data_IF_474676146941
#
_entry.id   IF_474676146941
#
_cell.length_a   1.000
_cell.length_b   1.000
_cell.length_c   1.000
_cell.angle_alpha   90.00
_cell.angle_beta   90.00
_cell.angle_gamma   90.00
#
_symmetry.space_group_name_H-M   'P 1'
#
loop_
_entity.id
_entity.type
_entity.pdbx_description
1 polymer ?
#
# COMPACT_ATOMS: atom_id res chain seq x y z
N UNK A 1 -20.97 -16.50 -4.99
CA UNK A 1 -19.92 -16.95 -4.26
C UNK A 1 -19.82 -16.78 -3.05
N UNK A 2 -19.41 -17.54 -2.16
CA UNK A 2 -19.13 -17.38 -0.67
C UNK A 2 -17.89 -16.68 -0.02
N UNK A 3 -18.24 -15.91 1.08
CA UNK A 3 -16.43 -16.05 1.52
C UNK A 3 -15.66 -17.10 1.30
N UNK A 4 -16.21 -18.18 2.02
CA UNK A 4 -14.94 -18.95 1.99
C UNK A 4 -14.64 -19.68 0.24
N UNK A 5 -15.40 -19.17 -0.44
CA UNK A 5 -14.78 -19.85 -2.19
C UNK A 5 -13.85 -19.07 -2.09
N UNK A 6 -14.08 -17.80 -2.10
CA UNK A 6 -13.10 -16.41 -2.06
C UNK A 6 -11.88 -17.20 -1.65
N UNK A 7 -11.75 -16.79 -0.32
CA UNK A 7 -11.09 -17.40 0.06
C UNK A 7 -10.22 -18.49 -0.46
N UNK A 8 -10.72 -19.43 -0.63
CA UNK A 8 -10.27 -20.58 -1.42
C UNK A 8 -9.74 -20.35 -2.85
N UNK A 9 -10.56 -19.45 -3.36
CA UNK A 9 -9.81 -18.85 -4.75
C UNK A 9 -8.51 -18.31 -4.79
N UNK A 10 -8.75 -17.38 -3.78
CA UNK A 10 -7.00 -16.10 -3.55
C UNK A 10 -5.97 -17.50 -3.07
N UNK A 11 -6.11 -18.50 -1.94
CA UNK A 11 -5.32 -19.34 -1.70
C UNK A 11 -4.92 -19.83 -3.05
N UNK A 12 -5.44 -20.60 -4.20
CA UNK A 12 -5.35 -21.26 -4.97
C UNK A 12 -4.32 -21.06 -6.45
N UNK A 13 -5.03 -19.40 -6.43
CA UNK A 13 -4.31 -18.12 -7.19
C UNK A 13 -2.93 -18.04 -6.97
N UNK A 14 -2.34 -17.62 -5.98
CA UNK A 14 -1.13 -17.22 -5.24
C UNK A 14 -0.80 -18.21 -4.73
N UNK A 15 -0.87 -19.65 -4.06
CA UNK A 15 -0.13 -20.92 -3.04
C UNK A 15 -0.03 -20.04 -1.73
N UNK A 16 -0.95 -19.39 -1.73
CA UNK A 16 -0.79 -18.88 -0.32
C UNK A 16 -1.51 -19.66 1.09
N UNK A 17 -1.61 -19.46 2.48
CA UNK A 17 -2.57 -20.54 3.13
C UNK A 17 -3.80 -19.35 3.72
N UNK A 18 -4.61 -20.55 3.63
CA UNK A 18 -5.80 -19.59 3.87
C UNK A 18 -5.84 -18.93 5.49
N UNK A 19 -5.24 -19.09 5.92
CA UNK A 19 -5.43 -17.88 7.43
C UNK A 19 -4.19 -16.71 7.06
N UNK A 20 -3.84 -16.82 6.57
CA UNK A 20 -2.71 -15.36 5.79
C UNK A 20 -3.61 -14.60 4.57
N UNK A 21 -5.00 -15.41 3.87
CA UNK A 21 -5.84 -14.63 2.70
C UNK A 21 -6.77 -14.46 3.41
N UNK A 22 -7.57 -14.73 5.10
CA UNK A 22 -8.27 -14.11 5.68
C UNK A 22 -7.71 -13.24 6.73
N UNK A 23 -6.46 -13.36 7.06
CA UNK A 23 -5.64 -12.22 7.86
C UNK A 23 -5.90 -10.79 6.65
N UNK A 24 -5.87 -10.76 5.67
CA UNK A 24 -5.57 -9.91 4.14
C UNK A 24 -7.17 -9.19 4.50
N UNK A 25 -7.96 -9.86 4.59
CA UNK A 25 -9.64 -9.74 4.76
C UNK A 25 -10.27 -9.10 3.72
N UNK A 26 -9.70 -10.31 2.68
CA UNK A 26 -10.68 -9.94 1.43
C UNK A 26 -12.04 -10.33 1.48
N UNK A 27 -12.79 -9.08 0.59
CA UNK A 27 -14.49 -9.35 0.90
C UNK A 27 -15.35 -9.36 -0.44
N UNK A 28 -16.23 -10.22 -0.25
CA UNK A 28 -17.06 -10.05 -1.27
C UNK A 28 -17.54 -8.49 -1.73
N UNK A 29 -17.46 -8.20 -2.70
CA UNK A 29 -17.91 -6.72 -3.63
C UNK A 29 -19.22 -7.27 -4.24
N UNK A 30 -20.41 -6.89 -3.60
CA UNK A 30 -21.88 -6.32 -4.15
C UNK A 30 -21.62 -5.46 -5.18
N UNK A 31 -21.27 -6.04 -6.75
CA UNK A 31 -21.19 -5.18 -7.82
C UNK A 31 -22.66 -3.73 -7.78
N UNK A 32 -23.62 -4.62 -7.33
CA UNK A 32 -24.81 -3.59 -7.23
C UNK A 32 -24.78 -2.25 -6.00
N UNK A 33 -23.73 -2.64 -5.31
CA UNK A 33 -23.65 -1.74 -4.07
C UNK A 33 -22.38 -0.93 -4.13
N UNK A 34 -22.89 0.43 -4.85
CA UNK A 34 -21.18 1.27 -5.49
C UNK A 34 -21.06 2.26 -4.27
N UNK A 35 -21.42 2.36 -3.33
CA UNK A 35 -20.58 2.48 -1.96
C UNK A 35 -20.26 1.62 -1.54
N UNK A 36 -19.77 0.69 -0.94
CA UNK A 36 -19.06 -0.27 -0.23
C UNK A 36 -18.47 -0.29 0.67
N UNK A 37 -17.31 0.80 0.74
CA UNK A 37 -16.63 1.83 1.91
C UNK A 37 -17.47 2.80 1.61
N UNK A 38 -18.14 3.58 2.44
CA UNK A 38 -19.19 5.24 2.68
C UNK A 38 -18.13 5.54 3.86
N UNK A 39 -16.29 6.12 3.25
CA UNK A 39 -15.52 6.46 3.89
C UNK A 39 -15.93 8.17 3.66
N UNK A 40 -16.54 8.80 4.55
CA UNK A 40 -16.73 10.32 4.37
C UNK A 40 -15.65 11.03 3.73
N UNK A 41 -15.66 11.22 2.00
CA UNK A 41 -15.09 12.30 1.03
C UNK A 41 -15.16 13.44 1.38
N UNK A 42 -15.13 13.66 2.87
CA UNK A 42 -15.20 15.21 2.99
C UNK A 42 -13.67 15.46 3.34
N UNK A 43 -12.84 14.85 2.98
CA UNK A 43 -11.48 15.36 3.56
C UNK A 43 -11.44 16.18 2.14
N UNK A 44 -10.58 17.45 2.04
CA UNK A 44 -10.19 18.05 0.91
C UNK A 44 -9.14 16.88 0.55
N UNK A 45 -8.54 17.16 -0.77
CA UNK A 45 -7.86 16.13 -1.61
C UNK A 45 -6.39 16.36 -0.49
N UNK A 46 -6.14 15.00 -0.32
CA UNK A 46 -4.99 14.63 0.35
C UNK A 46 -3.63 14.75 -0.68
N UNK A 47 -3.81 15.68 -1.53
CA UNK A 47 -2.78 15.04 -2.76
C UNK A 47 -1.39 15.69 -2.17
N UNK A 48 -0.20 14.93 -1.89
CA UNK A 48 1.12 15.29 -1.46
C UNK A 48 2.02 15.63 -2.83
N UNK A 49 2.21 16.44 -3.11
CA UNK A 49 3.80 16.44 -3.68
C UNK A 49 4.90 15.69 -3.46
N UNK A 50 5.35 14.49 -3.91
CA UNK A 50 6.14 13.51 -3.28
C UNK A 50 8.04 14.34 -3.55
N UNK A 51 7.33 14.74 -4.46
CA UNK A 51 8.95 15.95 -4.89
C UNK A 51 9.41 17.34 -3.91
N UNK A 52 8.14 17.92 -3.43
CA UNK A 52 8.08 18.82 -2.83
C UNK A 52 8.55 18.20 -1.37
N UNK A 53 7.83 17.39 -0.80
CA UNK A 53 8.31 16.24 0.32
C UNK A 53 9.78 15.80 0.47
N UNK A 54 9.81 15.76 -0.72
CA UNK A 54 12.00 15.13 -0.39
C UNK A 54 12.36 16.22 -0.85
N UNK A 55 12.32 17.73 -1.42
CA UNK A 55 12.57 18.59 -1.20
C UNK A 55 12.87 19.16 0.14
N UNK A 56 11.83 18.98 0.84
CA UNK A 56 11.82 19.55 2.56
C UNK A 56 12.98 18.61 3.27
N UNK A 57 12.58 17.43 3.19
CA UNK A 57 13.16 16.57 3.48
C UNK A 57 14.89 16.06 3.53
N UNK A 58 15.07 16.58 2.48
CA UNK A 58 16.09 16.84 2.01
C UNK A 58 17.82 17.28 3.01
N UNK A 59 17.14 17.03 3.98
CA UNK A 59 18.20 16.36 5.37
C UNK A 59 19.05 14.94 4.98
N UNK A 60 20.13 15.21 4.89
CA UNK A 60 20.83 13.93 5.16
C UNK A 60 21.27 13.48 6.40
N UNK A 61 20.06 12.48 6.94
CA UNK A 61 19.98 11.89 8.15
C UNK A 61 21.65 11.38 8.28
N UNK A 62 22.28 10.94 7.68
CA UNK A 62 23.60 10.32 7.92
C UNK A 62 24.73 11.39 7.20
N UNK A 63 25.46 11.69 7.54
CA UNK A 63 26.64 12.43 6.91
C UNK A 63 27.48 11.28 6.27
N UNK A 64 27.42 11.70 5.01
CA UNK A 64 28.28 10.79 4.34
C UNK A 64 29.88 11.50 4.08
N UNK A 65 31.24 10.93 4.91
CA UNK A 65 32.45 11.53 4.70
C UNK A 65 32.48 11.30 3.21
N UNK A 66 32.80 12.72 2.50
CA UNK A 66 33.17 12.54 0.98
C UNK A 66 34.46 11.76 0.72
N UNK A 67 34.18 10.73 -0.54
CA UNK A 67 35.36 10.28 -0.79
C UNK A 67 36.47 11.31 -1.13
N UNK A 68 37.60 10.73 -0.15
CA UNK A 68 38.65 11.52 -0.46
C UNK A 68 39.21 11.14 -1.94
N UNK A 69 39.15 11.42 -3.25
CA UNK A 69 39.79 10.64 -4.27
C UNK A 69 41.37 10.59 -4.00
N UNK A 70 42.26 9.79 -4.04
CA UNK A 70 43.67 10.03 -3.64
C UNK A 70 44.06 9.48 -5.14
N UNK A 71 43.62 10.27 -6.28
CA UNK A 71 44.37 9.99 -7.47
C UNK A 71 44.26 11.58 -7.78
N UNK A 72 44.62 12.74 -7.60
CA UNK A 72 44.47 13.52 -8.49
C UNK A 72 46.75 14.12 -7.62
#
# INVERSE_FOLDING_TARGET
MTQTQLDQQVARATGEDLREVRFRGFSLADPMTVSFDPEPCDLPPQILDWDQVDLERNVAFFHQPGIINPFV
#
